data_IF_409240834463
#
_entry.id   IF_409240834463
#
_cell.length_a   1.000
_cell.length_b   1.000
_cell.length_c   1.000
_cell.angle_alpha   90.00
_cell.angle_beta   90.00
_cell.angle_gamma   90.00
#
_symmetry.space_group_name_H-M   'P 1'
#
loop_
_entity.id
_entity.type
_entity.pdbx_description
1 polymer ?
#
# COMPACT_ATOMS: atom_id res chain seq x y z
N UNK A 1 -31.02 -29.34 -32.56
CA UNK A 1 -30.57 -30.36 -32.47
C UNK A 1 -29.76 -28.68 -31.26
N UNK A 2 -30.54 -28.78 -30.14
CA UNK A 2 -29.96 -26.99 -29.43
C UNK A 2 -28.92 -27.78 -28.38
N UNK A 3 -28.02 -27.04 -27.99
CA UNK A 3 -26.71 -27.29 -27.34
C UNK A 3 -26.37 -26.15 -26.50
N UNK A 4 -26.92 -25.89 -25.76
CA UNK A 4 -27.08 -25.25 -24.34
C UNK A 4 -25.87 -25.56 -23.27
N UNK A 5 -25.00 -24.91 -23.64
CA UNK A 5 -23.91 -25.72 -22.25
C UNK A 5 -23.77 -24.15 -21.25
N UNK A 6 -24.07 -24.69 -20.06
CA UNK A 6 -23.89 -24.12 -19.07
C UNK A 6 -23.13 -23.51 -18.06
N UNK A 7 -23.30 -22.96 -17.52
CA UNK A 7 -22.68 -21.50 -16.62
C UNK A 7 -22.11 -22.37 -15.53
N UNK A 8 -20.45 -21.29 -15.81
CA UNK A 8 -20.00 -21.51 -13.98
C UNK A 8 -18.55 -20.02 -14.02
N UNK A 9 -18.77 -18.95 -13.41
CA UNK A 9 -17.90 -18.28 -13.05
C UNK A 9 -17.80 -18.44 -12.10
N UNK A 10 -16.34 -19.10 -11.56
CA UNK A 10 -16.65 -19.61 -10.17
C UNK A 10 -15.50 -18.71 -9.24
N UNK A 11 -15.98 -17.95 -8.56
CA UNK A 11 -15.80 -17.91 -6.82
C UNK A 11 -14.97 -16.53 -6.64
N UNK A 12 -15.69 -15.59 -6.32
CA UNK A 12 -15.26 -14.22 -5.46
C UNK A 12 -14.22 -15.09 -4.61
N UNK A 13 -13.10 -15.09 -4.75
CA UNK A 13 -11.79 -14.91 -3.75
C UNK A 13 -12.13 -13.96 -2.37
N UNK A 14 -12.45 -14.75 -1.77
CA UNK A 14 -12.70 -14.38 -0.07
C UNK A 14 -11.21 -14.46 -0.15
N UNK A 15 -10.07 -13.06 -0.35
CA UNK A 15 -8.65 -13.16 -0.09
C UNK A 15 -8.28 -13.53 1.78
N UNK A 16 -8.60 -14.50 2.81
CA UNK A 16 -8.26 -14.50 3.48
C UNK A 16 -7.35 -14.32 4.17
N UNK A 17 -7.88 -13.05 5.56
CA UNK A 17 -6.96 -12.75 6.49
C UNK A 17 -6.43 -13.82 6.80
N UNK A 18 -5.08 -14.13 6.14
CA UNK A 18 -4.45 -15.05 6.80
C UNK A 18 -2.41 -15.48 6.17
N UNK A 19 -2.54 -14.04 7.50
CA UNK A 19 -1.02 -13.95 7.90
C UNK A 19 -0.92 -13.25 8.86
N UNK A 20 -0.36 -13.84 9.87
CA UNK A 20 0.94 -15.04 10.30
C UNK A 20 2.10 -13.48 11.46
N UNK A 21 2.38 -13.59 12.29
CA UNK A 21 3.03 -12.77 13.29
C UNK A 21 4.53 -12.65 11.95
N UNK A 22 4.57 -11.05 11.89
CA UNK A 22 5.99 -11.20 11.12
C UNK A 22 6.60 -9.97 11.91
N UNK A 23 7.59 -9.73 11.79
CA UNK A 23 8.01 -8.67 11.95
C UNK A 23 7.76 -6.93 11.99
N UNK A 24 7.88 -6.21 13.11
CA UNK A 24 7.10 -5.15 13.42
C UNK A 24 7.66 -4.27 12.38
N UNK A 25 8.74 -4.22 12.05
CA UNK A 25 9.15 -2.81 11.51
C UNK A 25 8.67 -2.90 9.62
N UNK A 26 8.36 -3.90 8.93
CA UNK A 26 7.27 -4.08 8.17
C UNK A 26 5.90 -3.69 8.65
N UNK A 27 5.33 -3.93 9.41
CA UNK A 27 3.86 -3.17 9.89
C UNK A 27 4.10 -1.51 10.26
N UNK A 28 5.34 -1.40 10.83
CA UNK A 28 5.65 0.10 10.89
C UNK A 28 5.88 0.51 9.48
N UNK A 29 6.46 0.41 8.85
CA UNK A 29 6.54 0.74 7.16
C UNK A 29 5.33 0.73 6.47
N UNK A 30 4.34 -0.09 6.58
CA UNK A 30 3.05 0.28 6.21
C UNK A 30 2.44 1.26 6.87
N UNK A 31 2.44 1.60 8.02
CA UNK A 31 1.80 2.35 8.79
C UNK A 31 1.97 3.98 8.53
N UNK A 32 3.37 4.16 8.56
CA UNK A 32 4.14 5.72 8.07
C UNK A 32 3.72 5.89 6.73
N UNK A 33 3.96 5.00 5.81
CA UNK A 33 3.33 5.11 4.41
C UNK A 33 1.89 5.47 3.99
N UNK A 34 1.15 4.76 4.83
CA UNK A 34 -0.50 4.96 4.75
C UNK A 34 -0.46 6.61 5.49
N UNK A 35 -0.32 6.41 6.78
CA UNK A 35 -0.45 8.00 7.64
C UNK A 35 0.19 9.10 6.67
N UNK A 36 1.00 9.17 6.06
CA UNK A 36 1.78 10.13 5.19
C UNK A 36 0.36 10.20 3.61
N UNK A 37 0.24 9.08 2.94
CA UNK A 37 -0.79 9.48 2.10
C UNK A 37 -1.82 9.86 2.68
N UNK A 38 -2.46 10.14 4.04
CA UNK A 38 -3.85 10.42 4.34
C UNK A 38 -3.22 12.11 4.83
N UNK A 39 -2.42 12.21 5.19
CA UNK A 39 -1.98 13.40 5.56
C UNK A 39 -1.69 14.51 4.19
N UNK A 40 -0.85 13.63 3.04
CA UNK A 40 -1.01 14.54 2.13
C UNK A 40 -1.99 14.63 1.21
N UNK A 41 -2.97 13.96 1.38
CA UNK A 41 -4.34 13.61 0.53
C UNK A 41 -3.74 13.10 -0.38
N UNK A 42 -2.99 12.57 -0.98
CA UNK A 42 -2.58 11.20 -2.26
C UNK A 42 -3.25 10.12 -2.18
N UNK A 43 -3.80 9.92 -3.21
CA UNK A 43 -4.23 8.31 -3.60
C UNK A 43 -3.06 7.48 -4.11
N UNK A 44 -3.35 6.58 -4.46
CA UNK A 44 -1.95 5.75 -5.12
C UNK A 44 -2.01 6.27 -6.26
N UNK A 45 -3.12 6.31 -7.14
CA UNK A 45 -3.22 6.41 -8.47
C UNK A 45 -2.16 8.31 -8.42
N UNK A 46 -2.20 8.92 -7.52
CA UNK A 46 -1.70 10.23 -8.02
C UNK A 46 -0.33 9.97 -7.21
N UNK A 47 0.34 8.69 -6.70
CA UNK A 47 1.53 8.39 -6.42
C UNK A 47 1.90 7.74 -7.17
N UNK A 48 1.13 7.22 -8.20
CA UNK A 48 1.89 6.70 -9.13
C UNK A 48 2.46 7.83 -10.39
N UNK A 49 1.22 8.11 -10.59
CA UNK A 49 1.95 9.18 -11.62
C UNK A 49 3.22 10.53 -10.64
N UNK A 50 3.00 10.77 -9.60
CA UNK A 50 4.06 10.98 -9.26
C UNK A 50 5.73 10.69 -8.86
N UNK A 51 5.59 9.60 -8.82
CA UNK A 51 6.48 8.40 -9.07
C UNK A 51 7.17 8.25 -10.62
N UNK A 52 6.04 8.44 -11.47
CA UNK A 52 6.67 8.45 -13.07
C UNK A 52 7.40 9.71 -13.34
N UNK A 53 6.96 10.72 -12.48
CA UNK A 53 8.10 12.23 -12.78
C UNK A 53 8.96 11.77 -12.76
N UNK A 54 9.59 11.02 -11.71
CA UNK A 54 10.75 10.80 -11.21
C UNK A 54 11.60 9.62 -11.99
N UNK A 55 10.69 9.23 -13.01
CA UNK A 55 11.20 7.88 -13.29
C UNK A 55 10.66 6.80 -12.89
N UNK A 56 10.22 6.43 -12.07
CA UNK A 56 9.93 5.23 -11.43
C UNK A 56 8.34 4.94 -11.92
N UNK A 57 8.73 4.13 -12.96
CA UNK A 57 7.22 3.96 -13.54
C UNK A 57 6.82 2.37 -12.75
N UNK A 58 5.30 2.68 -12.04
CA UNK A 58 5.37 1.26 -11.10
C UNK A 58 3.27 1.40 -12.04
N UNK A 59 2.66 0.51 -11.47
CA UNK A 59 1.34 0.40 -11.75
C UNK A 59 0.64 0.16 -10.32
N UNK A 60 -0.74 0.78 -10.30
CA UNK A 60 -1.53 1.04 -9.05
C UNK A 60 -1.43 -0.77 -8.03
N UNK A 61 -1.52 -1.52 -9.15
CA UNK A 61 -1.96 -2.72 -8.82
C UNK A 61 -0.31 -3.29 -8.25
N UNK A 62 0.79 -2.94 -8.58
CA UNK A 62 1.93 -3.34 -7.85
C UNK A 62 2.61 -2.56 -6.89
N UNK A 63 2.31 -1.32 -7.04
CA UNK A 63 2.26 -0.39 -5.88
C UNK A 63 1.41 -0.67 -4.59
N UNK A 64 -0.02 -0.75 -5.09
CA UNK A 64 -0.31 -1.71 -3.76
C UNK A 64 0.32 -2.88 -3.23
N UNK A 65 0.46 -3.87 -4.28
CA UNK A 65 0.65 -5.02 -3.14
C UNK A 65 2.34 -5.01 -2.65
N UNK A 66 3.26 -3.75 -3.26
CA UNK A 66 4.54 -3.71 -3.26
C UNK A 66 4.21 -2.74 -1.61
N UNK A 67 3.50 -2.22 -0.91
CA UNK A 67 3.04 -1.29 -0.05
C UNK A 67 2.32 -2.34 0.80
N UNK A 68 1.50 -2.98 0.47
CA UNK A 68 0.54 -4.20 1.69
C UNK A 68 1.56 -5.25 1.84
N UNK A 69 2.72 -5.58 1.41
CA UNK A 69 4.00 -6.48 1.78
C UNK A 69 4.52 -5.67 3.07
N UNK A 70 5.03 -4.84 2.83
CA UNK A 70 5.89 -3.78 3.67
C UNK A 70 7.25 -4.35 3.73
N UNK A 71 7.80 -4.53 2.69
CA UNK A 71 9.19 -4.95 2.32
C UNK A 71 9.44 -4.66 0.80
N UNK A 72 10.05 -3.40 0.84
CA UNK A 72 10.59 -2.53 -0.36
C UNK A 72 11.95 -2.24 -0.44
N UNK A 73 12.43 -1.85 -0.94
CA UNK A 73 14.12 -1.14 -0.85
C UNK A 73 14.09 0.39 -0.23
N UNK A 74 14.82 0.76 0.05
CA UNK A 74 15.16 1.97 0.85
C UNK A 74 15.15 2.90 0.16
N UNK A 75 15.90 2.64 -1.17
CA UNK A 75 15.41 3.90 -2.07
C UNK A 75 13.92 3.61 -2.48
N UNK A 76 13.26 2.77 -2.68
CA UNK A 76 11.89 2.88 -3.05
C UNK A 76 11.11 3.51 -2.04
N UNK A 77 11.62 3.53 -0.78
CA UNK A 77 10.92 4.30 0.33
C UNK A 77 11.34 5.97 -0.04
N UNK A 78 12.50 6.05 -0.05
CA UNK A 78 12.67 7.42 -0.24
C UNK A 78 11.89 8.27 -1.46
N UNK A 79 12.22 7.31 -2.76
CA UNK A 79 11.23 8.34 -3.92
C UNK A 79 9.90 8.10 -3.60
N UNK A 80 8.88 7.06 -2.95
CA UNK A 80 7.97 7.81 -2.20
C UNK A 80 7.73 8.86 -1.15
N UNK A 81 8.44 8.88 -0.39
CA UNK A 81 8.71 9.79 0.20
C UNK A 81 8.72 11.18 -0.34
N UNK A 82 9.90 11.83 -1.39
CA UNK A 82 9.82 12.69 -2.40
C UNK A 82 8.95 13.07 -2.91
N UNK A 83 7.85 12.00 -3.38
CA UNK A 83 6.59 12.05 -3.89
C UNK A 83 5.85 12.55 -3.60
N UNK A 84 5.65 12.15 -1.69
CA UNK A 84 4.83 13.01 -1.43
C UNK A 84 5.28 14.34 -0.64
N UNK A 85 5.96 14.76 -0.91
CA UNK A 85 6.98 16.22 -0.63
C UNK A 85 7.67 15.85 1.27
N UNK A 86 7.68 14.59 1.55
CA UNK A 86 8.10 14.56 2.59
C UNK A 86 9.52 14.38 3.17
N UNK A 87 10.02 15.51 4.30
CA UNK A 87 11.33 15.62 4.44
C UNK A 87 11.93 14.60 5.65
N UNK A 88 10.96 14.13 6.52
CA UNK A 88 11.00 13.72 7.72
C UNK A 88 9.95 12.41 8.23
N UNK A 89 11.05 11.52 7.87
CA UNK A 89 10.43 10.02 9.02
C UNK A 89 10.33 10.51 10.10
N UNK A 90 9.18 9.95 11.02
CA UNK A 90 9.58 9.51 11.92
C UNK A 90 8.94 8.57 13.29
N UNK A 91 10.26 7.71 13.57
CA UNK A 91 9.73 6.86 13.83
C UNK A 91 9.27 6.45 15.44
N UNK A 92 8.45 7.12 15.86
CA UNK A 92 8.06 7.20 17.11
C UNK A 92 6.98 5.52 17.47
N UNK A 93 7.44 5.54 18.51
CA UNK A 93 6.87 3.51 18.98
C UNK A 93 5.25 3.04 18.25
N UNK A 94 4.90 1.97 17.92
CA UNK A 94 4.08 1.55 17.05
C UNK A 94 2.50 1.52 18.08
N UNK A 95 2.31 2.17 19.22
CA UNK A 95 1.48 1.96 20.19
C UNK A 95 0.73 3.35 20.55
N UNK A 96 0.46 4.40 19.52
CA UNK A 96 -0.35 5.53 19.68
C UNK A 96 -1.46 4.67 19.13
N UNK A 97 -2.28 4.12 19.63
CA UNK A 97 -4.12 4.07 19.84
C UNK A 97 -5.00 4.49 18.51
N UNK A 98 -5.37 3.12 18.54
CA UNK A 98 -6.84 3.37 17.26
C UNK A 98 -7.89 4.18 18.40
N UNK A 99 -7.57 5.66 18.41
CA UNK A 99 -8.76 6.26 18.95
C UNK A 99 -8.05 7.83 18.10
N UNK A 100 -8.79 8.21 17.37
CA UNK A 100 -9.24 9.27 17.06
C UNK A 100 -10.40 10.29 17.60
N UNK A 101 -10.45 11.55 18.28
CA UNK A 101 -10.92 12.09 19.07
C UNK A 101 -11.97 12.88 18.04
N UNK A 102 -13.40 13.28 18.37
CA UNK A 102 -14.54 13.54 18.14
C UNK A 102 -15.42 12.58 17.13
#
# INVERSE_FOLDING_TARGET
MQIQVEGAVPQRRARGRKDLKGHGFDLQAKRIIRDELIRTGVSHEDLVKRLARMGVHENVLNLRNKLARGRFTASFLLQVMAALGVKTIDLEEAERNTIGPT
#
